data_IF_843210705029
#
_entry.id   IF_843210705029
#
_cell.length_a   1.000
_cell.length_b   1.000
_cell.length_c   1.000
_cell.angle_alpha   90.00
_cell.angle_beta   90.00
_cell.angle_gamma   90.00
#
_symmetry.space_group_name_H-M   'P 1'
#
loop_
_entity.id
_entity.type
_entity.pdbx_description
1 polymer ?
#
# COMPACT_ATOMS: atom_id res chain seq x y z
N UNK A 1 9.52 47.46 22.95
CA UNK A 1 9.83 46.59 22.59
C UNK A 1 9.42 45.86 23.47
N UNK A 2 8.01 45.04 23.68
CA UNK A 2 7.59 44.62 24.23
C UNK A 2 7.72 43.01 24.60
N UNK A 3 8.00 42.32 25.45
CA UNK A 3 7.90 41.18 25.54
C UNK A 3 6.55 40.81 26.35
N UNK A 4 6.61 39.28 25.74
CA UNK A 4 4.75 38.65 26.08
C UNK A 4 5.68 37.74 26.68
N UNK A 5 5.24 37.46 27.53
CA UNK A 5 5.56 36.14 28.77
C UNK A 5 4.61 35.07 28.57
N UNK A 6 3.95 34.97 27.52
CA UNK A 6 2.90 33.94 27.71
C UNK A 6 2.85 33.52 26.25
N UNK A 7 2.28 32.23 25.54
CA UNK A 7 1.97 31.73 24.30
C UNK A 7 0.65 32.30 23.95
N UNK A 8 0.64 33.73 23.44
CA UNK A 8 -0.44 34.17 22.40
C UNK A 8 -1.40 33.35 21.60
N UNK A 9 -1.01 32.21 21.61
CA UNK A 9 -1.64 30.99 20.36
C UNK A 9 -2.33 30.10 21.61
N UNK A 10 -1.81 30.22 22.56
CA UNK A 10 -3.24 29.72 23.37
C UNK A 10 -4.61 30.58 24.27
N UNK A 11 -4.48 31.69 23.49
CA UNK A 11 -5.67 32.60 23.94
C UNK A 11 -6.66 32.69 22.97
N UNK A 12 -6.19 31.73 21.63
CA UNK A 12 -7.18 31.63 20.51
C UNK A 12 -7.60 30.06 20.19
N UNK A 13 -8.90 30.15 20.37
CA UNK A 13 -9.52 28.40 19.78
C UNK A 13 -8.98 28.30 18.25
N UNK A 14 -8.09 27.07 17.61
CA UNK A 14 -7.94 27.23 16.23
C UNK A 14 -9.20 27.11 15.83
N UNK A 15 -9.19 27.78 14.93
CA UNK A 15 -10.80 27.78 13.78
C UNK A 15 -10.91 26.22 13.45
N UNK A 16 -12.09 26.00 13.57
CA UNK A 16 -12.31 24.75 13.16
C UNK A 16 -12.42 24.19 11.69
N UNK A 17 -10.98 23.29 11.51
CA UNK A 17 -11.41 22.81 10.51
C UNK A 17 -12.25 22.08 10.06
N UNK A 18 -13.36 21.93 8.99
CA UNK A 18 -13.93 20.92 8.95
C UNK A 18 -13.44 19.87 7.84
N UNK A 19 -12.69 18.88 8.53
CA UNK A 19 -12.75 17.86 7.63
C UNK A 19 -13.57 17.31 6.71
N UNK A 20 -12.76 17.08 5.41
CA UNK A 20 -14.41 16.47 4.72
C UNK A 20 -14.22 14.93 4.92
N UNK A 21 -15.70 14.76 5.19
CA UNK A 21 -16.23 13.25 5.45
C UNK A 21 -15.64 12.59 4.00
N UNK A 22 -14.93 12.05 4.83
CA UNK A 22 -14.39 10.43 3.42
C UNK A 22 -15.33 9.24 3.63
N UNK A 23 -15.71 9.50 1.95
CA UNK A 23 -16.57 8.76 1.86
C UNK A 23 -16.01 7.24 1.21
N UNK A 24 -16.17 5.98 1.96
CA UNK A 24 -15.25 4.89 1.44
C UNK A 24 -15.99 4.17 0.52
N UNK A 25 -15.81 3.77 -0.58
CA UNK A 25 -15.62 2.99 -1.78
C UNK A 25 -16.61 2.02 -1.53
N UNK A 26 -17.92 1.87 -2.91
CA UNK A 26 -19.08 0.69 -2.71
C UNK A 26 -18.24 -1.17 -3.11
N UNK A 27 -18.13 -1.70 -2.63
CA UNK A 27 -17.37 -3.18 -3.10
C UNK A 27 -17.66 -3.03 -4.53
N UNK A 28 -18.88 -2.86 -5.47
CA UNK A 28 -18.96 -3.11 -6.70
C UNK A 28 -17.54 -2.28 -7.46
N UNK A 29 -17.57 -0.90 -6.79
CA UNK A 29 -16.33 -0.09 -7.02
C UNK A 29 -15.26 -0.62 -7.29
N UNK A 30 -14.98 -1.42 -5.79
CA UNK A 30 -13.31 -2.13 -5.47
C UNK A 30 -13.36 -3.26 -6.27
N UNK A 31 -14.38 -4.12 -6.74
CA UNK A 31 -14.47 -4.71 -7.14
C UNK A 31 -13.77 -4.51 -8.91
N UNK A 32 -14.23 -3.98 -9.53
CA UNK A 32 -14.32 -3.22 -10.35
C UNK A 32 -12.72 -2.95 -10.82
N UNK A 33 -12.17 -1.77 -9.84
CA UNK A 33 -10.77 -1.85 -10.18
C UNK A 33 -9.73 -2.46 -10.11
N UNK A 34 -9.92 -3.84 -9.13
CA UNK A 34 -9.51 -5.22 -9.08
C UNK A 34 -9.37 -5.79 -10.61
N UNK A 35 -10.31 -5.86 -11.18
CA UNK A 35 -10.56 -6.61 -12.35
C UNK A 35 -10.08 -5.60 -13.23
N UNK A 36 -10.04 -4.40 -13.60
CA UNK A 36 -9.13 -3.53 -14.82
C UNK A 36 -7.93 -3.73 -14.06
N UNK A 37 -7.24 -3.40 -12.61
CA UNK A 37 -5.83 -3.33 -12.25
C UNK A 37 -5.57 -5.01 -13.04
N UNK A 38 -6.07 -6.08 -13.10
CA UNK A 38 -5.70 -7.48 -13.33
C UNK A 38 -5.82 -7.22 -14.83
N UNK A 39 -6.71 -7.08 -15.79
CA UNK A 39 -6.60 -6.93 -16.74
C UNK A 39 -5.84 -6.18 -17.86
N UNK A 40 -5.30 -4.79 -17.07
CA UNK A 40 -4.11 -4.62 -17.48
C UNK A 40 -2.75 -4.50 -17.04
N UNK A 41 -2.53 -5.89 -16.46
CA UNK A 41 -1.28 -6.80 -16.15
C UNK A 41 -0.77 -5.41 -15.01
N UNK A 42 -1.31 -4.69 -13.96
CA UNK A 42 -0.21 -3.82 -13.09
C UNK A 42 0.42 -4.43 -12.32
N UNK A 43 1.21 -4.66 -12.23
CA UNK A 43 2.73 -4.92 -10.81
C UNK A 43 1.79 -4.63 -9.75
N UNK A 44 1.69 -3.85 -9.44
CA UNK A 44 0.71 -3.38 -8.51
C UNK A 44 -0.39 -3.72 -7.88
N UNK A 45 -1.47 -4.95 -8.89
CA UNK A 45 -2.22 -5.27 -8.45
C UNK A 45 -2.64 -6.56 -7.23
N UNK A 46 -0.99 -7.07 -6.56
CA UNK A 46 -1.17 -7.60 -5.90
C UNK A 46 -1.65 -6.82 -4.06
N UNK A 47 -0.84 -5.43 -4.60
CA UNK A 47 -0.83 -4.91 -3.15
C UNK A 47 -2.20 -3.92 -3.28
N UNK A 48 -3.04 -3.70 -4.34
CA UNK A 48 -4.13 -3.56 -4.21
C UNK A 48 -4.49 -4.19 -3.76
N UNK A 49 -4.69 -5.46 -3.92
CA UNK A 49 -5.38 -6.62 -3.74
C UNK A 49 -5.51 -6.89 -1.89
N UNK A 50 -4.20 -6.89 -1.37
CA UNK A 50 -4.05 -6.67 -0.47
C UNK A 50 -4.83 -6.20 0.59
N UNK A 51 -4.44 -4.25 -0.04
CA UNK A 51 -5.47 -3.37 0.93
C UNK A 51 -6.67 -3.59 1.02
N UNK A 52 -7.49 -3.55 -0.39
CA UNK A 52 -9.37 -3.74 -0.05
C UNK A 52 -9.25 -4.94 0.59
N UNK A 53 -8.65 -6.66 0.50
CA UNK A 53 -8.81 -7.36 1.46
C UNK A 53 -8.85 -7.63 2.59
N UNK A 54 -7.57 -7.31 3.24
CA UNK A 54 -6.97 -7.22 4.40
C UNK A 54 -6.85 -5.38 5.29
N UNK A 55 -7.40 -4.68 4.43
CA UNK A 55 -7.38 -3.16 5.79
C UNK A 55 -5.90 -2.72 5.98
N UNK A 56 -4.61 -3.61 5.44
CA UNK A 56 -3.63 -3.28 5.84
C UNK A 56 -3.23 -1.45 5.30
N UNK A 57 -2.58 -1.09 5.99
CA UNK A 57 -1.73 0.48 5.80
C UNK A 57 -0.79 0.22 4.49
N UNK A 58 -1.12 1.36 4.12
CA UNK A 58 -0.11 1.41 2.66
C UNK A 58 1.65 1.26 2.90
N UNK A 59 1.66 1.65 3.81
CA UNK A 59 3.32 1.85 4.11
C UNK A 59 3.19 0.13 5.06
N UNK A 60 2.06 -0.22 5.30
CA UNK A 60 2.87 -1.51 6.43
C UNK A 60 2.53 -2.79 4.98
N UNK A 61 1.86 -2.47 3.87
CA UNK A 61 1.49 -2.94 2.79
C UNK A 61 3.20 -3.65 1.83
N UNK A 62 3.81 -1.97 1.71
CA UNK A 62 4.60 -1.55 0.81
C UNK A 62 6.00 -2.17 2.08
N UNK A 63 6.12 -2.63 3.50
CA UNK A 63 6.99 -2.45 4.41
C UNK A 63 6.84 -4.42 4.25
N UNK A 64 5.86 -5.22 3.59
CA UNK A 64 5.89 -6.66 4.11
C UNK A 64 7.23 -7.30 3.34
N UNK A 65 7.96 -8.68 4.00
CA UNK A 65 8.75 -9.23 3.61
C UNK A 65 7.89 -10.54 3.67
N UNK A 66 8.38 -11.62 3.15
CA UNK A 66 8.76 -12.94 2.47
C UNK A 66 8.51 -13.98 3.84
N UNK A 67 9.53 -13.86 4.60
CA UNK A 67 9.70 -14.11 5.99
C UNK A 67 8.81 -14.47 6.54
N UNK A 68 8.40 -13.73 7.55
CA UNK A 68 6.68 -13.62 7.89
C UNK A 68 5.82 -14.21 7.41
N UNK A 69 5.57 -14.53 6.06
CA UNK A 69 4.55 -15.07 5.13
C UNK A 69 4.41 -16.38 5.47
N UNK A 70 3.31 -16.58 6.16
CA UNK A 70 3.13 -18.57 6.21
C UNK A 70 1.77 -18.79 4.82
N UNK A 71 2.16 -19.37 4.41
CA UNK A 71 1.37 -20.11 3.83
C UNK A 71 0.25 -20.88 3.91
N UNK A 72 0.71 -21.86 5.04
CA UNK A 72 -0.14 -23.15 5.32
C UNK A 72 -0.95 -22.46 6.56
N UNK A 73 -0.82 -21.65 7.33
CA UNK A 73 -1.56 -21.11 7.89
C UNK A 73 -2.53 -19.75 7.56
N UNK A 74 -2.19 -19.71 6.40
CA UNK A 74 -2.34 -18.36 5.65
C UNK A 74 -2.60 -17.23 6.56
N UNK A 75 -1.31 -16.77 7.02
CA UNK A 75 -0.75 -15.44 8.06
C UNK A 75 0.29 -14.67 7.12
N UNK A 76 -0.05 -13.84 7.44
CA UNK A 76 1.67 -12.38 7.31
C UNK A 76 1.47 -11.92 8.70
N UNK A 77 2.47 -11.35 9.14
CA UNK A 77 2.65 -10.77 10.25
C UNK A 77 3.51 -8.96 9.22
N UNK A 78 2.87 -8.16 10.21
CA UNK A 78 3.22 -6.99 10.06
C UNK A 78 4.25 -6.38 11.12
N UNK A 79 5.83 -6.31 10.96
CA UNK A 79 6.63 -5.85 12.04
C UNK A 79 7.34 -4.89 11.17
N UNK A 80 7.29 -4.30 9.75
CA UNK A 80 7.73 -3.09 9.18
C UNK A 80 6.46 -2.03 8.55
N UNK A 81 6.75 -0.55 8.25
CA UNK A 81 6.20 -0.05 7.29
C UNK A 81 7.35 0.76 6.57
N UNK A 82 6.69 0.79 5.02
CA UNK A 82 7.38 1.42 4.56
C UNK A 82 7.18 3.43 4.18
N UNK A 83 7.81 4.00 4.77
CA UNK A 83 7.55 5.75 4.74
C UNK A 83 8.34 6.26 3.94
N UNK A 84 7.99 7.35 3.68
CA UNK A 84 8.90 8.70 2.48
C UNK A 84 9.28 9.39 3.65
N UNK A 85 10.57 9.44 4.24
CA UNK A 85 11.01 10.72 5.05
C UNK A 85 11.75 11.72 4.09
N UNK A 86 11.54 13.25 4.14
CA UNK A 86 12.16 14.40 3.38
C UNK A 86 13.37 14.59 3.26
N UNK A 87 14.22 13.80 4.22
CA UNK A 87 15.79 13.57 4.45
C UNK A 87 16.47 12.66 4.18
N UNK A 88 15.70 11.56 4.27
CA UNK A 88 16.07 10.14 4.19
C UNK A 88 15.77 9.48 2.91
N UNK A 89 14.93 9.97 2.08
CA UNK A 89 13.93 9.59 1.32
C UNK A 89 13.05 8.01 1.94
N UNK A 90 13.09 7.03 0.87
CA UNK A 90 12.24 5.90 1.68
C UNK A 90 13.48 5.12 2.55
N UNK A 91 12.62 4.52 3.34
CA UNK A 91 12.75 4.18 5.07
C UNK A 91 11.97 3.24 5.09
N UNK A 92 12.46 1.63 6.51
CA UNK A 92 11.69 1.16 6.70
C UNK A 92 11.55 1.60 7.91
N UNK A 93 10.31 1.86 8.89
CA UNK A 93 10.05 2.24 10.21
C UNK A 93 9.64 1.03 10.90
N UNK A 94 9.74 0.68 12.13
CA UNK A 94 8.54 -0.49 12.82
C UNK A 94 7.61 0.06 12.81
N UNK A 95 6.37 -0.35 12.87
CA UNK A 95 5.38 0.21 12.84
C UNK A 95 5.37 1.10 14.25
N UNK A 96 4.01 2.47 13.91
CA UNK A 96 3.93 3.39 14.47
C UNK A 96 3.47 3.21 16.41
N UNK A 97 2.82 1.62 16.48
CA UNK A 97 3.09 1.43 18.05
C UNK A 97 3.30 -0.15 18.15
N UNK A 98 4.05 -0.40 19.59
CA UNK A 98 3.55 -2.11 19.19
C UNK A 98 2.98 -2.84 19.68
N UNK A 99 1.20 -1.87 19.49
CA UNK A 99 0.32 -2.83 18.72
C UNK A 99 -0.22 -2.61 17.47
N UNK A 100 0.70 -2.30 16.71
CA UNK A 100 0.24 -2.00 15.31
C UNK A 100 1.28 -2.95 14.49
N UNK A 101 2.31 -3.77 15.57
CA UNK A 101 2.85 -5.37 15.17
C UNK A 101 1.56 -6.59 15.40
N UNK A 102 1.30 -6.90 14.27
CA UNK A 102 0.02 -8.00 14.46
C UNK A 102 -0.01 -8.45 13.47
N UNK A 103 -0.68 -9.95 13.41
CA UNK A 103 -0.82 -10.95 12.57
C UNK A 103 -2.02 -11.03 11.63
N UNK A 104 -2.13 -10.57 10.26
CA UNK A 104 -3.38 -10.67 9.46
C UNK A 104 -3.32 -11.98 8.66
N UNK A 105 -4.71 -12.56 9.11
CA UNK A 105 -5.42 -13.40 8.59
C UNK A 105 -5.62 -13.27 7.14
N UNK A 106 -5.26 -13.97 5.85
CA UNK A 106 -5.84 -13.92 4.52
C UNK A 106 -6.76 -14.86 4.06
N UNK A 107 -7.97 -14.82 3.16
CA UNK A 107 -8.40 -15.57 2.72
C UNK A 107 -7.60 -16.66 1.21
N UNK A 108 -8.38 -17.60 0.92
CA UNK A 108 -7.94 -18.27 0.14
C UNK A 108 -7.67 -17.77 -1.12
N UNK A 109 -8.37 -16.49 -1.87
CA UNK A 109 -8.18 -16.17 -2.82
C UNK A 109 -7.24 -15.04 -2.70
N UNK A 110 -6.99 -14.09 -1.49
CA UNK A 110 -5.75 -13.18 -1.24
C UNK A 110 -4.55 -14.15 -1.23
N UNK A 111 -4.83 -15.41 -0.56
CA UNK A 111 -3.47 -16.06 -0.45
C UNK A 111 -2.88 -16.32 -1.62
N UNK A 112 -4.08 -17.15 -3.14
CA UNK A 112 -3.56 -16.90 -4.55
C UNK A 112 -2.96 -16.43 -5.10
N UNK A 113 -3.46 -14.67 -4.95
CA UNK A 113 -2.88 -13.71 -5.71
C UNK A 113 -1.84 -13.47 -4.82
N UNK A 114 -1.03 -13.71 -3.77
CA UNK A 114 0.42 -14.14 -2.84
C UNK A 114 1.34 -14.87 -3.62
N UNK A 115 0.63 -15.98 -3.78
CA UNK A 115 1.61 -17.06 -4.34
C UNK A 115 1.84 -16.77 -5.91
N UNK A 116 0.92 -16.11 -6.71
CA UNK A 116 0.93 -15.78 -8.06
C UNK A 116 2.23 -14.90 -8.10
N UNK A 117 1.54 -13.69 -7.74
CA UNK A 117 2.91 -13.00 -7.18
C UNK A 117 4.80 -13.25 -7.07
N UNK A 118 4.52 -14.34 -6.08
CA UNK A 118 5.84 -14.79 -5.56
C UNK A 118 6.41 -15.64 -7.09
N UNK A 119 5.84 -16.48 -7.58
CA UNK A 119 5.86 -17.07 -8.56
C UNK A 119 6.76 -15.92 -9.95
N UNK A 120 5.89 -14.63 -9.93
CA UNK A 120 6.20 -13.66 -11.17
C UNK A 120 7.56 -12.85 -11.10
N UNK A 121 7.45 -12.91 -9.21
CA UNK A 121 8.97 -11.87 -8.36
C UNK A 121 10.25 -12.76 -8.78
N UNK A 122 9.73 -14.48 -8.87
CA UNK A 122 10.99 -15.10 -8.82
C UNK A 122 11.40 -15.33 -10.60
N UNK A 123 10.44 -14.94 -11.62
CA UNK A 123 10.95 -15.51 -12.89
C UNK A 123 11.89 -14.15 -12.74
N UNK A 124 10.64 -12.89 -12.85
CA UNK A 124 11.83 -11.46 -12.77
C UNK A 124 13.21 -11.25 -12.37
N UNK A 125 13.51 -11.76 -10.88
CA UNK A 125 14.27 -11.65 -10.28
C UNK A 125 15.55 -12.75 -11.76
N UNK A 126 15.14 -13.84 -12.30
CA UNK A 126 15.88 -14.73 -12.66
C UNK A 126 16.29 -14.28 -14.39
N UNK A 127 15.33 -13.15 -14.73
CA UNK A 127 15.53 -12.43 -15.83
C UNK A 127 16.86 -10.80 -15.76
N UNK A 128 16.16 -10.47 -14.67
CA UNK A 128 17.02 -9.36 -14.12
C UNK A 128 19.03 -9.40 -13.63
N UNK A 129 18.63 -10.74 -13.15
CA UNK A 129 20.11 -11.39 -12.55
C UNK A 129 21.00 -10.83 -11.74
N UNK A 130 22.21 -10.51 -11.84
CA UNK A 130 23.57 -9.60 -11.11
C UNK A 130 22.65 -8.00 -10.43
N UNK A 131 21.62 -7.85 -11.56
CA UNK A 131 20.82 -6.35 -11.48
C UNK A 131 19.75 -6.61 -10.23
N UNK A 132 19.48 -7.62 -9.55
CA UNK A 132 18.34 -7.72 -8.96
C UNK A 132 19.07 -7.90 -7.51
N UNK A 133 18.14 -6.89 -6.26
CA UNK A 133 18.69 -6.85 -5.35
C UNK A 133 17.95 -7.81 -4.08
N UNK A 134 18.19 -9.01 -3.88
CA UNK A 134 17.12 -9.67 -2.97
C UNK A 134 17.04 -9.29 -1.50
N UNK A 135 15.86 -8.18 -0.84
CA UNK A 135 15.82 -7.41 0.23
C UNK A 135 14.41 -8.50 1.15
N UNK A 136 14.13 -9.50 0.45
CA UNK A 136 12.93 -10.27 0.96
C UNK A 136 11.84 -9.54 1.14
N UNK A 137 11.40 -8.90 -0.19
CA UNK A 137 10.35 -7.63 -0.06
C UNK A 137 9.36 -8.38 -0.68
N UNK A 138 8.29 -8.27 -0.16
CA UNK A 138 6.82 -9.11 -1.05
C UNK A 138 6.44 -7.89 -2.52
N UNK A 139 6.54 -6.63 -2.18
CA UNK A 139 6.51 -5.82 -2.97
C UNK A 139 7.97 -5.08 -3.07
N UNK A 140 8.38 -5.65 -3.90
CA UNK A 140 9.70 -4.72 -3.98
C UNK A 140 9.49 -3.73 -5.65
N UNK A 141 10.38 -2.73 -6.05
CA UNK A 141 10.53 -2.07 -6.96
C UNK A 141 11.51 -3.28 -8.39
N UNK A 142 11.11 -3.16 -9.51
CA UNK A 142 12.50 -3.83 -10.80
C UNK A 142 13.67 -4.62 -10.17
N UNK A 143 14.13 -3.84 -9.37
CA UNK A 143 15.36 -4.22 -9.13
C UNK A 143 15.31 -4.58 -7.38
N UNK A 144 14.25 -4.85 -7.12
CA UNK A 144 14.15 -5.75 -5.30
C UNK A 144 14.40 -4.55 -4.72
N UNK A 145 14.42 -3.48 -4.71
CA UNK A 145 14.20 -2.25 -3.48
C UNK A 145 13.40 -2.02 -3.15
N UNK A 146 12.89 -1.31 -1.99
CA UNK A 146 11.93 -0.84 -1.70
C UNK A 146 10.99 0.34 -2.54
N UNK A 147 9.64 -0.16 -2.96
CA UNK A 147 9.20 1.03 -3.86
C UNK A 147 8.58 2.13 -3.32
N UNK A 148 8.96 3.05 -4.07
CA UNK A 148 8.09 4.62 -3.26
C UNK A 148 6.52 4.74 -3.43
N UNK A 149 6.17 4.68 -2.47
CA UNK A 149 4.56 4.62 -1.99
C UNK A 149 3.86 5.55 -2.81
N UNK A 150 4.43 6.35 -3.48
CA UNK A 150 4.12 7.46 -4.58
C UNK A 150 3.58 5.93 -5.69
N UNK A 151 4.48 5.51 -6.47
CA UNK A 151 4.09 4.77 -7.27
C UNK A 151 2.61 3.63 -7.12
N UNK A 152 2.28 3.19 -5.90
CA UNK A 152 1.26 2.54 -5.76
C UNK A 152 0.04 3.40 -5.19
N UNK A 153 -0.42 4.38 -4.82
CA UNK A 153 -0.95 5.51 -5.10
C UNK A 153 -1.06 5.88 -6.73
N UNK A 154 -0.44 6.38 -6.98
CA UNK A 154 -1.02 6.39 -8.35
C UNK A 154 -0.94 5.65 -9.67
N UNK A 155 -0.76 3.82 -8.98
CA UNK A 155 -1.16 2.88 -9.61
C UNK A 155 -2.32 2.82 -9.34
N UNK A 156 -3.60 2.86 -7.83
CA UNK A 156 -4.67 2.75 -7.71
C UNK A 156 -5.31 4.26 -8.55
N UNK A 157 -4.78 5.37 -8.33
CA UNK A 157 -5.42 6.42 -8.98
C UNK A 157 -5.96 6.17 -11.20
N UNK A 158 -4.80 5.63 -11.18
CA UNK A 158 -4.88 5.16 -12.68
C UNK A 158 -6.07 4.26 -12.73
N UNK A 159 -6.01 3.24 -12.41
CA UNK A 159 -7.47 1.94 -11.91
C UNK A 159 -8.37 2.96 -11.78
N UNK A 160 -8.53 3.78 -10.81
CA UNK A 160 -9.80 4.43 -10.49
C UNK A 160 -10.28 5.00 -11.58
N UNK A 161 -9.32 5.99 -12.14
CA UNK A 161 -9.82 6.93 -13.37
C UNK A 161 -10.78 6.03 -14.28
N UNK A 162 -10.07 5.03 -14.75
CA UNK A 162 -10.27 3.87 -16.23
C UNK A 162 -11.74 3.37 -15.75
N UNK A 163 -11.42 2.87 -14.72
CA UNK A 163 -13.16 2.25 -14.48
C UNK A 163 -14.61 4.01 -14.05
N UNK A 164 -13.87 4.44 -13.76
CA UNK A 164 -14.92 6.17 -13.55
C UNK A 164 -15.32 6.29 -15.20
N UNK A 165 -14.22 6.36 -15.61
CA UNK A 165 -14.25 6.91 -17.49
C UNK A 165 -14.95 6.06 -18.02
N UNK A 166 -14.54 4.91 -17.82
CA UNK A 166 -15.30 3.56 -18.49
C UNK A 166 -17.07 3.17 -17.55
N UNK A 167 -17.20 3.31 -16.58
CA UNK A 167 -18.59 3.30 -16.31
C UNK A 167 -19.59 5.09 -16.79
N UNK A 168 -18.76 6.05 -17.07
CA UNK A 168 -19.90 7.41 -17.63
C UNK A 168 -19.40 7.14 -19.14
N UNK A 169 -18.73 6.25 -20.03
CA UNK A 169 -18.75 5.95 -21.38
C UNK A 169 -20.29 4.94 -21.39
N UNK A 170 -20.49 3.82 -20.81
CA UNK A 170 -21.49 3.16 -20.42
C UNK A 170 -22.99 3.44 -20.59
N UNK A 171 -22.89 4.81 -19.95
CA UNK A 171 -24.35 5.37 -19.49
C UNK A 171 -24.73 6.65 -20.36
N UNK A 172 -24.09 6.32 -21.62
CA UNK A 172 -24.78 7.63 -22.79
C UNK A 172 -25.52 7.15 -23.86
#
# INVERSE_FOLDING_TARGET
MELIFCNPAQLVTSPGTKEPEVQPPSVSTVNSILADSIEHDDDLCPAIHLIAYSGIRRGECLGLHWQPVDFNRQVMSIINSLVRSAEKGVIFEPPKSTVSRRIVNLDDGTMAVIRAHKVRQMEHRLTMARSYRDNDLVLPDEFGQPLNPMKLTRALDRAEKRVTVGLVKLTI
#
